data_IF_549523620544
#
_entry.id   IF_549523620544
#
_cell.length_a   1.000
_cell.length_b   1.000
_cell.length_c   1.000
_cell.angle_alpha   90.00
_cell.angle_beta   90.00
_cell.angle_gamma   90.00
#
_symmetry.space_group_name_H-M   'P 1'
#
loop_
_entity.id
_entity.type
_entity.pdbx_description
1 polymer ?
#
# COMPACT_ATOMS: atom_id res chain seq x y z
N UNK A 1 -2.76 7.56 -3.75
CA UNK A 1 -3.61 6.31 -3.16
C UNK A 1 -4.29 5.66 -4.18
N UNK A 2 -4.86 6.10 -5.57
CA UNK A 2 -5.68 4.67 -6.12
C UNK A 2 -4.32 4.28 -7.27
N UNK A 3 -3.13 5.46 -7.46
CA UNK A 3 -2.04 5.03 -7.90
C UNK A 3 -2.55 5.05 -9.82
N UNK A 4 -3.18 6.00 -9.75
CA UNK A 4 -3.45 6.70 -11.37
C UNK A 4 -2.53 7.64 -11.85
N UNK A 5 -2.28 8.45 -12.79
CA UNK A 5 -1.33 9.43 -13.22
C UNK A 5 -2.29 10.21 -13.40
N UNK A 6 -2.07 11.61 -13.45
CA UNK A 6 -2.95 12.55 -14.52
C UNK A 6 -3.45 11.59 -15.32
N UNK A 7 -4.35 12.16 -16.32
CA UNK A 7 -5.02 11.60 -17.18
C UNK A 7 -5.03 10.19 -17.65
N UNK A 8 -4.57 9.77 -16.59
CA UNK A 8 -4.97 8.13 -16.68
C UNK A 8 -6.60 7.43 -16.71
N UNK A 9 -7.34 6.67 -17.40
CA UNK A 9 -8.62 6.74 -17.38
C UNK A 9 -9.15 6.35 -16.04
N UNK A 10 -10.15 7.07 -16.00
CA UNK A 10 -10.82 7.29 -14.54
C UNK A 10 -9.89 8.10 -13.75
N UNK A 11 -8.91 8.49 -13.43
CA UNK A 11 -8.25 9.52 -13.17
C UNK A 11 -9.13 10.69 -12.64
N UNK A 12 -8.67 11.53 -11.32
CA UNK A 12 -9.55 12.46 -10.94
C UNK A 12 -9.00 13.36 -12.16
N UNK A 13 -9.80 14.43 -12.11
CA UNK A 13 -9.19 15.41 -13.36
C UNK A 13 -8.44 16.81 -12.67
N UNK A 14 -7.74 17.06 -13.09
CA UNK A 14 -6.54 18.31 -12.36
C UNK A 14 -6.81 19.38 -12.97
N UNK A 15 -7.41 20.55 -12.53
CA UNK A 15 -8.23 21.60 -13.48
C UNK A 15 -7.52 22.39 -12.65
N UNK A 16 -6.96 23.83 -13.39
CA UNK A 16 -6.52 25.40 -12.47
C UNK A 16 -7.05 25.73 -11.51
N UNK A 17 -8.89 26.19 -12.18
CA UNK A 17 -10.02 26.23 -11.62
C UNK A 17 -10.36 25.29 -10.84
N UNK A 18 -10.94 25.48 -9.74
CA UNK A 18 -11.63 24.62 -8.84
C UNK A 18 -12.76 23.89 -9.46
N UNK A 19 -12.95 22.81 -10.10
CA UNK A 19 -13.64 21.77 -10.77
C UNK A 19 -15.03 21.34 -10.09
N UNK A 20 -14.95 21.05 -8.68
CA UNK A 20 -15.59 20.23 -8.19
C UNK A 20 -16.78 21.08 -7.52
N UNK A 21 -17.71 20.60 -7.99
CA UNK A 21 -19.37 21.71 -7.44
C UNK A 21 -19.75 20.94 -6.10
N UNK A 22 -19.76 19.58 -6.88
CA UNK A 22 -20.45 18.67 -5.89
C UNK A 22 -19.82 16.96 -5.85
N UNK A 23 -19.91 16.51 -4.71
CA UNK A 23 -19.49 15.51 -3.82
C UNK A 23 -18.67 14.23 -5.02
N UNK A 24 -17.79 14.17 -5.82
CA UNK A 24 -17.96 13.18 -6.73
C UNK A 24 -16.98 11.71 -6.18
N UNK A 25 -17.42 10.31 -6.39
CA UNK A 25 -16.55 9.32 -6.16
C UNK A 25 -15.96 8.94 -6.83
N UNK A 26 -14.55 8.45 -6.60
CA UNK A 26 -13.49 7.46 -7.63
C UNK A 26 -13.54 6.26 -7.26
N UNK A 27 -14.17 5.02 -7.57
CA UNK A 27 -13.58 4.23 -6.93
C UNK A 27 -12.05 3.36 -7.28
N UNK A 28 -12.05 2.46 -6.47
CA UNK A 28 -10.21 2.08 -6.19
C UNK A 28 -10.40 0.97 -7.71
N UNK A 29 -9.23 0.88 -8.65
CA UNK A 29 -9.63 0.06 -10.21
C UNK A 29 -9.43 -1.71 -9.20
N UNK A 30 -8.97 -1.93 -8.25
CA UNK A 30 -8.86 -2.75 -8.11
C UNK A 30 -10.13 -3.51 -7.22
N UNK A 31 -11.09 -2.67 -6.65
CA UNK A 31 -12.18 -2.27 -5.54
C UNK A 31 -12.90 -1.58 -5.39
N UNK A 32 -14.25 -1.70 -6.08
CA UNK A 32 -14.88 -0.89 -6.67
C UNK A 32 -15.81 -0.34 -5.30
N UNK A 33 -15.42 -1.27 -4.20
CA UNK A 33 -16.42 -0.86 -3.08
C UNK A 33 -15.54 0.26 -2.08
N UNK A 34 -14.40 0.35 -2.33
CA UNK A 34 -13.04 1.55 -1.46
C UNK A 34 -13.39 2.40 -3.13
N UNK A 35 -14.02 3.48 -2.26
CA UNK A 35 -14.09 4.98 -2.72
C UNK A 35 -13.39 6.60 -2.29
N UNK A 36 -12.69 6.48 -3.32
CA UNK A 36 -12.24 7.91 -2.40
C UNK A 36 -13.30 9.25 -3.04
N UNK A 37 -13.95 9.71 -1.95
CA UNK A 37 -14.65 11.13 -2.66
C UNK A 37 -13.62 12.36 -2.55
N UNK A 38 -13.82 12.95 -3.83
CA UNK A 38 -13.67 14.31 -4.00
C UNK A 38 -14.45 14.83 -3.55
N UNK A 39 -14.14 15.84 -2.56
CA UNK A 39 -15.05 17.11 -1.94
C UNK A 39 -15.02 18.30 -2.56
N UNK A 40 -15.66 19.50 -3.00
CA UNK A 40 -15.84 20.85 -2.67
C UNK A 40 -14.88 21.65 -1.89
N UNK A 41 -14.17 22.19 -2.24
CA UNK A 41 -13.81 23.03 -0.92
C UNK A 41 -14.65 23.49 -0.49
N UNK A 42 -14.84 24.17 0.75
CA UNK A 42 -15.29 24.52 1.62
C UNK A 42 -15.52 26.59 1.81
N UNK A 43 -14.42 26.71 0.51
CA UNK A 43 -13.81 28.16 0.47
C UNK A 43 -14.04 28.47 -1.14
N UNK A 44 -14.64 27.25 -1.79
CA UNK A 44 -14.95 27.18 -2.83
C UNK A 44 -16.19 28.77 -3.63
N UNK A 45 -16.41 29.29 -3.93
CA UNK A 45 -17.29 30.16 -4.90
C UNK A 45 -18.13 29.65 -5.57
N UNK A 46 -17.93 28.10 -5.90
CA UNK A 46 -18.82 27.36 -6.91
C UNK A 46 -19.64 26.57 -6.28
N UNK A 47 -19.68 26.60 -4.64
CA UNK A 47 -21.32 26.70 -4.02
C UNK A 47 -22.11 27.29 -3.22
N UNK A 48 -21.92 28.70 -3.86
CA UNK A 48 -22.20 29.90 -4.11
C UNK A 48 -22.13 30.47 -2.29
N UNK A 49 -20.68 30.51 -1.81
CA UNK A 49 -20.13 30.25 -0.69
C UNK A 49 -19.76 31.65 -0.02
N UNK A 50 -20.26 32.46 -0.45
CA UNK A 50 -20.68 33.57 0.11
C UNK A 50 -20.81 34.02 1.30
N UNK A 51 -22.20 32.81 1.31
CA UNK A 51 -23.46 32.71 2.03
C UNK A 51 -24.19 31.07 2.41
N UNK A 52 -22.86 29.91 2.26
CA UNK A 52 -23.73 28.72 2.70
C UNK A 52 -23.25 28.66 4.35
N UNK A 53 -23.91 28.78 4.86
CA UNK A 53 -23.53 28.30 6.67
C UNK A 53 -22.93 27.08 6.22
N UNK A 54 -21.95 27.16 7.48
CA UNK A 54 -20.98 26.34 7.67
C UNK A 54 -21.95 24.63 8.20
N UNK A 55 -23.37 24.79 8.92
CA UNK A 55 -23.99 23.38 8.77
C UNK A 55 -24.30 23.40 7.60
N UNK A 56 -24.88 23.92 6.47
CA UNK A 56 -25.81 23.35 5.51
C UNK A 56 -23.99 22.57 4.59
N UNK A 57 -23.15 23.00 5.01
CA UNK A 57 -22.32 22.29 3.86
C UNK A 57 -21.77 20.63 4.45
N UNK A 58 -21.89 20.44 5.56
CA UNK A 58 -21.97 19.28 6.19
C UNK A 58 -23.03 18.01 5.92
N UNK A 59 -24.42 19.25 5.66
CA UNK A 59 -25.29 18.10 5.06
C UNK A 59 -25.38 18.22 3.85
N UNK A 60 -24.73 19.01 2.99
CA UNK A 60 -25.09 18.61 1.38
C UNK A 60 -23.48 17.63 1.05
N UNK A 61 -22.67 17.69 1.63
CA UNK A 61 -21.75 16.70 1.58
C UNK A 61 -21.79 14.90 1.98
N UNK A 62 -23.48 14.94 2.77
CA UNK A 62 -23.22 14.07 3.52
C UNK A 62 -22.22 13.23 4.27
N UNK A 63 -21.65 14.12 5.27
CA UNK A 63 -20.85 13.33 5.78
C UNK A 63 -21.10 12.22 6.60
N UNK A 64 -22.25 11.60 6.97
CA UNK A 64 -22.02 10.61 7.53
C UNK A 64 -21.76 9.29 6.99
N UNK A 65 -21.50 9.66 5.48
CA UNK A 65 -21.44 8.13 4.45
C UNK A 65 -20.20 7.84 3.70
N UNK A 66 -18.79 9.09 4.82
CA UNK A 66 -17.55 8.34 4.74
C UNK A 66 -17.28 7.89 5.75
N UNK A 67 -15.80 7.04 5.56
CA UNK A 67 -15.60 6.05 6.92
C UNK A 67 -14.67 7.01 7.57
N UNK A 68 -13.74 8.15 6.99
CA UNK A 68 -12.46 8.66 7.60
C UNK A 68 -12.62 9.97 6.45
N UNK A 69 -11.66 10.95 6.62
CA UNK A 69 -11.70 12.25 6.21
C UNK A 69 -9.89 12.56 6.06
N UNK A 70 -9.59 12.93 4.68
CA UNK A 70 -8.78 13.68 4.60
C UNK A 70 -8.43 15.30 4.20
N UNK A 71 -7.88 16.00 5.16
CA UNK A 71 -8.17 17.53 4.94
C UNK A 71 -6.69 17.81 4.42
N UNK A 72 -6.76 18.13 3.13
CA UNK A 72 -5.66 18.13 2.53
C UNK A 72 -5.26 19.86 1.94
N UNK A 73 -4.00 20.66 2.59
CA UNK A 73 -3.28 21.85 2.11
C UNK A 73 -2.39 21.85 1.31
N UNK A 74 -2.21 23.16 1.03
CA UNK A 74 -1.32 23.31 -0.60
C UNK A 74 0.08 24.03 0.58
N UNK A 75 -0.76 24.62 1.51
CA UNK A 75 0.16 26.46 2.29
C UNK A 75 0.07 26.31 3.42
N UNK A 76 -0.71 26.67 4.20
CA UNK A 76 -1.30 26.60 5.04
C UNK A 76 -2.59 26.17 5.82
N UNK A 77 -2.73 25.63 7.00
CA UNK A 77 -4.79 25.33 7.36
C UNK A 77 -5.04 26.59 8.05
N UNK A 78 -6.34 27.00 7.66
CA UNK A 78 -7.08 27.62 8.01
C UNK A 78 -7.57 27.84 9.11
N UNK A 79 -8.98 28.65 9.47
CA UNK A 79 -9.78 28.33 10.60
C UNK A 79 -10.46 27.80 9.85
N UNK A 80 -11.19 27.61 8.56
CA UNK A 80 -11.65 26.38 7.76
C UNK A 80 -11.49 24.97 8.24
N UNK A 81 -10.18 24.43 7.83
CA UNK A 81 -9.83 23.23 7.88
C UNK A 81 -10.13 22.90 9.56
N UNK A 82 -9.65 23.78 10.55
CA UNK A 82 -9.63 23.53 12.10
C UNK A 82 -11.24 23.39 12.52
N UNK A 83 -11.93 24.47 12.04
CA UNK A 83 -13.49 24.11 12.10
C UNK A 83 -14.02 22.90 12.06
N UNK A 84 -13.78 22.28 10.42
CA UNK A 84 -14.15 21.22 9.80
C UNK A 84 -13.32 19.50 10.27
N UNK A 85 -11.94 19.92 10.98
CA UNK A 85 -11.27 18.31 11.67
C UNK A 85 -12.54 18.56 13.33
N UNK A 86 -12.76 19.53 13.72
CA UNK A 86 -13.62 19.54 15.02
C UNK A 86 -14.97 18.90 14.96
N UNK A 87 -15.80 19.39 13.82
CA UNK A 87 -17.00 18.58 13.26
C UNK A 87 -16.68 17.33 12.96
N UNK A 88 -15.78 16.88 12.72
CA UNK A 88 -15.73 15.46 11.97
C UNK A 88 -15.51 14.67 13.10
N UNK A 89 -14.17 15.23 14.33
CA UNK A 89 -14.42 14.47 15.65
C UNK A 89 -15.72 14.68 16.23
N UNK A 90 -16.54 15.21 15.89
CA UNK A 90 -17.62 15.29 16.86
C UNK A 90 -18.54 14.37 16.41
N UNK A 91 -18.49 14.21 15.61
CA UNK A 91 -19.54 12.51 14.28
C UNK A 91 -18.67 11.65 14.74
N UNK A 92 -17.83 11.58 15.51
CA UNK A 92 -16.46 10.11 15.59
C UNK A 92 -16.19 9.78 14.37
N UNK A 93 -15.69 10.36 13.78
CA UNK A 93 -14.99 9.93 12.65
C UNK A 93 -13.65 10.41 12.54
N UNK A 94 -12.77 9.55 11.94
CA UNK A 94 -11.26 10.00 12.09
C UNK A 94 -11.05 11.12 10.68
N UNK A 95 -9.56 11.58 11.37
CA UNK A 95 -9.18 12.30 10.08
C UNK A 95 -7.88 12.58 10.07
N UNK A 96 -7.02 13.06 8.97
CA UNK A 96 -5.82 13.14 8.63
C UNK A 96 -5.82 14.40 7.81
N UNK A 97 -4.89 14.99 8.40
CA UNK A 97 -4.00 16.53 8.76
C UNK A 97 -2.85 16.47 7.37
N UNK A 98 -3.24 16.62 5.91
CA UNK A 98 -1.97 16.56 4.73
C UNK A 98 -1.61 17.77 4.49
N UNK A 99 -0.52 18.33 4.30
CA UNK A 99 0.25 19.56 3.82
C UNK A 99 0.86 18.67 2.93
N UNK A 100 0.67 19.04 1.36
CA UNK A 100 1.16 18.29 0.13
C UNK A 100 2.16 19.13 -0.17
N UNK A 101 2.56 18.88 -1.54
CA UNK A 101 3.56 19.90 -2.10
C UNK A 101 4.72 20.35 -1.46
N UNK A 102 5.58 19.56 -0.43
CA UNK A 102 6.68 19.61 0.29
C UNK A 102 7.79 19.60 -0.69
N UNK A 103 7.63 18.74 -1.85
CA UNK A 103 8.67 18.88 -3.10
C UNK A 103 9.00 20.62 -3.83
N UNK A 104 7.89 21.19 -3.47
CA UNK A 104 8.00 22.45 -4.41
C UNK A 104 8.31 23.52 -2.88
N UNK A 105 7.76 23.14 -1.91
CA UNK A 105 8.46 24.13 -0.84
C UNK A 105 10.14 24.07 -0.75
N UNK A 106 10.72 22.93 -0.60
CA UNK A 106 12.46 22.35 -0.97
C UNK A 106 12.90 23.30 -2.07
N UNK A 107 12.45 23.02 -3.32
CA UNK A 107 12.61 23.53 -4.55
C UNK A 107 12.72 25.32 -4.55
N UNK A 108 11.95 25.66 -3.83
CA UNK A 108 11.55 27.30 -3.52
C UNK A 108 12.47 27.55 -2.74
N UNK A 109 12.66 27.20 -2.13
CA UNK A 109 13.68 27.36 -0.84
C UNK A 109 15.31 27.25 -1.29
N UNK A 110 15.83 26.16 -1.83
CA UNK A 110 16.59 25.71 -2.46
C UNK A 110 17.60 27.10 -3.03
N UNK A 111 16.54 27.14 -4.21
CA UNK A 111 17.08 28.17 -4.89
C UNK A 111 17.14 29.38 -4.58
N UNK A 112 16.46 29.73 -3.63
CA UNK A 112 16.40 31.38 -2.99
C UNK A 112 17.70 31.22 -1.33
N UNK A 113 18.02 30.01 -1.25
CA UNK A 113 19.00 30.14 -0.26
C UNK A 113 20.31 28.63 -0.29
N UNK A 114 20.89 28.75 -1.54
CA UNK A 114 21.52 27.64 -2.10
C UNK A 114 22.85 27.27 -0.60
N UNK A 115 23.63 27.92 -0.28
CA UNK A 115 24.66 27.54 0.85
C UNK A 115 24.35 27.38 2.11
N UNK A 116 22.91 27.25 2.95
CA UNK A 116 22.68 27.74 3.87
C UNK A 116 20.97 26.72 3.84
N UNK A 117 20.60 26.13 2.95
CA UNK A 117 19.42 24.96 2.44
C UNK A 117 19.55 23.86 3.39
N UNK A 118 18.66 23.86 4.29
CA UNK A 118 18.61 22.95 5.88
C UNK A 118 16.76 22.46 5.40
N UNK A 119 17.03 20.94 4.72
CA UNK A 119 15.80 20.78 4.51
C UNK A 119 15.13 19.99 5.79
N UNK A 120 15.68 19.56 7.10
CA UNK A 120 15.14 19.75 8.10
C UNK A 120 14.67 20.53 9.27
N UNK A 121 15.24 21.79 8.90
CA UNK A 121 14.99 22.63 9.87
C UNK A 121 13.91 23.42 9.05
N UNK A 122 13.82 23.65 7.22
CA UNK A 122 12.61 23.64 6.57
C UNK A 122 11.13 22.99 6.97
N UNK A 123 11.58 21.90 7.12
CA UNK A 123 10.23 20.73 7.77
C UNK A 123 9.63 20.93 9.00
N UNK A 124 10.52 21.23 9.65
CA UNK A 124 10.32 21.73 11.17
C UNK A 124 9.51 23.03 11.13
N UNK A 125 10.04 24.02 10.62
CA UNK A 125 9.21 25.51 10.58
C UNK A 125 7.72 25.41 10.31
N UNK A 126 7.66 24.32 8.42
CA UNK A 126 6.55 24.63 8.09
C UNK A 126 5.46 23.46 8.92
N UNK A 127 5.78 22.04 10.01
CA UNK A 127 5.42 21.49 10.81
C UNK A 127 4.83 22.71 11.85
N UNK A 128 5.65 23.34 12.66
CA UNK A 128 5.56 23.99 13.06
C UNK A 128 4.61 25.51 13.18
N UNK A 129 4.59 26.09 12.09
CA UNK A 129 3.35 26.61 11.20
C UNK A 129 2.38 26.05 11.34
N UNK A 130 1.93 24.38 10.30
CA UNK A 130 0.88 23.97 10.19
C UNK A 130 0.29 23.59 11.61
N UNK A 131 0.94 23.71 12.81
CA UNK A 131 0.69 23.07 13.44
C UNK A 131 0.05 24.46 14.83
N UNK A 132 0.85 25.71 14.74
CA UNK A 132 0.46 26.72 15.39
C UNK A 132 -1.39 27.39 15.32
N UNK A 133 -1.79 26.74 13.68
CA UNK A 133 -2.88 27.54 13.00
C UNK A 133 -3.75 26.29 13.62
N UNK A 134 -3.33 25.09 14.04
CA UNK A 134 -4.17 23.90 14.43
C UNK A 134 -4.06 23.78 16.26
N UNK A 135 -3.13 24.32 16.74
CA UNK A 135 -3.10 23.99 18.40
C UNK A 135 -3.61 25.16 19.07
N UNK A 136 -3.78 26.05 18.43
CA UNK A 136 -4.53 27.50 18.74
C UNK A 136 -6.12 27.07 19.38
N UNK A 137 -6.16 25.80 19.01
CA UNK A 137 -7.36 25.39 19.18
C UNK A 137 -7.63 23.25 19.65
N UNK A 138 -6.82 22.85 19.49
CA UNK A 138 -6.58 21.04 19.91
C UNK A 138 -5.66 20.94 20.17
N UNK A 139 -5.20 20.52 21.25
CA UNK A 139 -3.55 19.52 21.31
C UNK A 139 -3.47 18.30 20.58
N UNK A 140 -5.17 17.34 20.60
CA UNK A 140 -4.85 16.07 20.16
C UNK A 140 -4.66 16.28 18.55
N UNK A 141 -4.51 17.38 17.67
CA UNK A 141 -4.38 17.00 16.51
C UNK A 141 -3.33 17.19 15.67
N UNK A 142 -2.24 17.30 16.77
CA UNK A 142 -0.35 17.00 16.43
C UNK A 142 -0.13 15.76 15.36
N UNK A 143 -0.60 14.72 16.25
CA UNK A 143 0.00 13.42 16.11
C UNK A 143 -0.85 13.07 14.29
N UNK A 144 -1.66 13.66 13.85
CA UNK A 144 -2.35 13.59 12.36
C UNK A 144 -2.32 14.67 11.33
N UNK A 145 -0.67 15.23 11.36
CA UNK A 145 -0.18 16.12 11.24
C UNK A 145 0.80 14.96 9.35
N UNK A 146 0.82 15.56 8.46
CA UNK A 146 1.47 14.35 7.96
C UNK A 146 1.95 15.47 6.45
N UNK A 147 3.40 15.89 6.17
CA UNK A 147 3.98 16.22 5.45
C UNK A 147 4.36 15.83 4.44
N UNK A 148 3.10 15.70 3.19
CA UNK A 148 3.92 14.83 1.70
C UNK A 148 4.25 15.69 0.26
N UNK A 149 4.82 14.69 -0.57
CA UNK A 149 4.57 15.55 -2.10
C UNK A 149 3.34 14.63 -2.43
N UNK A 150 2.54 15.07 -3.27
CA UNK A 150 1.57 14.69 -4.27
C UNK A 150 2.42 13.58 -5.55
N UNK A 151 3.50 14.08 -5.90
CA UNK A 151 4.22 13.07 -6.81
C UNK A 151 4.44 12.12 -6.65
N UNK A 152 4.25 10.94 -7.62
CA UNK A 152 3.89 9.80 -6.99
C UNK A 152 5.45 8.91 -7.09
N UNK A 153 6.76 9.73 -7.55
CA UNK A 153 8.14 9.44 -7.35
C UNK A 153 8.40 10.23 -5.91
N UNK A 154 7.63 10.24 -5.39
CA UNK A 154 8.37 10.91 -3.62
C UNK A 154 7.73 10.14 -2.48
N UNK A 155 6.65 9.41 -2.72
CA UNK A 155 6.17 8.17 -2.19
C UNK A 155 6.78 7.04 -0.60
N UNK A 156 8.16 7.94 -1.60
CA UNK A 156 9.20 7.32 0.21
C UNK A 156 9.26 8.00 0.92
N UNK A 157 9.50 9.23 0.25
CA UNK A 157 9.98 10.37 1.25
C UNK A 157 8.92 11.00 2.00
N UNK A 158 9.84 12.10 3.29
CA UNK A 158 8.70 12.63 4.26
C UNK A 158 7.87 11.92 4.92
N UNK A 159 6.53 12.59 5.17
CA UNK A 159 5.28 11.60 6.20
C UNK A 159 4.92 10.55 5.52
N UNK A 160 4.66 10.34 4.07
CA UNK A 160 3.84 9.87 3.06
C UNK A 160 4.28 7.98 3.32
N UNK A 161 5.47 7.54 3.83
CA UNK A 161 5.08 6.18 4.42
C UNK A 161 4.66 6.20 5.43
N UNK A 162 4.30 7.12 6.93
CA UNK A 162 3.90 7.32 7.94
C UNK A 162 2.27 7.04 8.08
N UNK A 163 2.07 7.90 6.59
CA UNK A 163 0.66 8.61 6.39
C UNK A 163 -0.04 6.98 5.96
N UNK A 164 0.83 6.37 5.02
CA UNK A 164 -0.15 5.10 4.47
C UNK A 164 0.04 4.01 5.37
N UNK A 165 1.23 3.84 6.35
CA UNK A 165 1.02 2.87 7.79
C UNK A 165 -0.28 3.55 8.60
N UNK A 166 -0.12 4.85 9.08
CA UNK A 166 -1.67 5.11 9.88
C UNK A 166 -2.86 4.75 9.21
N UNK A 167 -2.95 5.40 7.85
CA UNK A 167 -4.31 4.81 6.77
C UNK A 167 -4.61 3.36 7.10
N UNK A 168 -3.61 2.90 6.96
CA UNK A 168 -3.77 1.05 7.01
C UNK A 168 -4.24 0.57 8.06
N UNK A 169 -4.17 1.33 9.09
CA UNK A 169 -4.66 0.75 10.37
C UNK A 169 -6.06 1.37 11.05
N UNK A 170 -6.09 2.37 10.51
CA UNK A 170 -7.23 3.60 10.51
C UNK A 170 -8.61 2.23 10.76
N UNK A 171 -9.05 1.34 9.59
CA UNK A 171 -10.15 0.66 9.43
C UNK A 171 -10.18 -0.40 10.46
N UNK A 172 -11.16 -0.91 11.17
CA UNK A 172 -11.82 -1.99 11.58
C UNK A 172 -11.56 -3.79 10.35
N UNK A 173 -11.45 -4.37 11.29
CA UNK A 173 -10.48 -5.93 10.98
C UNK A 173 -10.94 -6.20 9.14
N UNK A 174 -12.20 -6.14 9.03
CA UNK A 174 -13.16 -6.42 7.63
C UNK A 174 -12.62 -5.46 6.60
N UNK A 175 -12.78 -3.91 6.85
CA UNK A 175 -12.57 -3.08 5.87
C UNK A 175 -10.98 -2.75 6.05
N UNK A 176 -10.13 -3.08 7.13
CA UNK A 176 -8.21 -2.79 6.77
C UNK A 176 -8.34 -3.70 5.88
N UNK A 177 -8.76 -5.15 5.99
CA UNK A 177 -8.17 -6.35 5.00
C UNK A 177 -8.68 -5.75 3.59
N UNK A 178 -9.80 -5.28 3.32
CA UNK A 178 -10.14 -5.10 1.88
C UNK A 178 -9.15 -3.63 1.43
N UNK A 179 -9.06 -2.81 2.19
CA UNK A 179 -8.21 -1.56 1.76
C UNK A 179 -6.97 -1.91 1.80
N UNK A 180 -6.23 -2.74 2.80
CA UNK A 180 -4.82 -3.33 2.16
C UNK A 180 -4.65 -4.16 0.99
N UNK A 181 -5.39 -5.09 0.85
CA UNK A 181 -5.46 -5.38 -0.28
C UNK A 181 -5.77 -4.44 -1.88
N UNK A 182 -6.25 -3.39 -1.60
CA UNK A 182 -6.19 -2.67 -2.99
C UNK A 182 -5.37 -1.55 -2.98
N UNK A 183 -4.64 -0.77 -1.62
CA UNK A 183 -3.60 -0.47 -2.05
C UNK A 183 -2.18 -1.02 -3.00
N UNK A 184 -1.99 -0.42 -3.47
CA UNK A 184 -0.59 -0.42 -4.13
C UNK A 184 0.80 -0.61 -3.43
N UNK A 185 1.63 -1.42 -3.89
CA UNK A 185 2.84 -1.51 -2.62
C UNK A 185 3.73 -0.52 -3.07
N UNK A 186 3.47 0.63 -2.72
CA UNK A 186 4.35 1.80 -3.03
C UNK A 186 5.33 2.77 -2.30
N UNK A 187 5.19 1.48 -1.04
CA UNK A 187 6.43 1.59 -0.44
C UNK A 187 6.57 0.35 0.76
N UNK A 188 7.52 0.48 1.74
CA UNK A 188 7.57 -0.94 2.53
C UNK A 188 6.88 -1.00 3.91
N UNK A 189 5.95 -0.09 4.18
CA UNK A 189 4.89 -0.13 5.01
C UNK A 189 3.62 -0.63 4.66
N UNK A 190 3.81 -0.30 3.01
CA UNK A 190 2.47 -0.93 2.49
C UNK A 190 2.55 -2.48 2.18
N UNK A 191 4.03 -3.01 1.58
CA UNK A 191 4.38 -4.21 1.64
C UNK A 191 4.33 -5.27 2.69
N UNK A 192 4.85 -4.58 3.73
CA UNK A 192 5.02 -5.23 5.26
C UNK A 192 3.28 -5.38 5.68
N UNK A 193 2.17 -4.49 5.15
CA UNK A 193 0.95 -4.62 5.93
C UNK A 193 0.23 -5.71 4.76
N UNK A 194 0.34 -5.69 3.58
CA UNK A 194 -0.22 -6.74 2.45
C UNK A 194 0.38 -8.10 2.88
N UNK A 195 1.66 -8.53 3.12
CA UNK A 195 2.30 -9.46 3.39
C UNK A 195 1.81 -10.34 4.71
N UNK A 196 1.71 -9.65 6.01
CA UNK A 196 0.94 -10.26 7.07
C UNK A 196 -0.83 -10.58 6.54
N UNK A 197 -1.74 -9.76 5.87
CA UNK A 197 -2.79 -10.38 5.11
C UNK A 197 -2.56 -11.03 4.23
N UNK A 198 -1.87 -11.44 3.29
CA UNK A 198 -1.64 -12.89 2.29
C UNK A 198 -1.27 -13.93 3.71
N UNK A 199 -0.33 -13.52 4.11
CA UNK A 199 -0.22 -14.76 5.12
C UNK A 199 -1.22 -15.25 5.73
N UNK A 200 -2.50 -15.07 6.33
CA UNK A 200 -3.99 -14.93 6.57
C UNK A 200 -4.61 -16.16 5.83
N UNK A 201 -3.86 -16.35 4.50
CA UNK A 201 -4.49 -16.66 2.99
C UNK A 201 -3.71 -18.04 3.09
N UNK A 202 -2.83 -18.12 3.63
CA UNK A 202 -2.02 -19.66 3.35
C UNK A 202 -2.77 -21.12 4.05
N UNK A 203 -3.64 -20.48 4.85
CA UNK A 203 -4.39 -21.53 5.91
C UNK A 203 -5.36 -22.15 5.15
N UNK A 204 -5.99 -21.08 4.77
CA UNK A 204 -7.34 -21.30 3.85
C UNK A 204 -7.31 -22.00 2.44
N UNK A 205 -6.32 -22.05 1.71
CA UNK A 205 -5.50 -22.38 0.74
C UNK A 205 -5.02 -24.04 1.22
N UNK A 206 -4.34 -24.09 2.34
CA UNK A 206 -3.67 -25.72 2.83
C UNK A 206 -5.16 -26.46 3.43
N UNK A 207 -6.04 -25.69 3.59
CA UNK A 207 -7.24 -26.68 4.55
C UNK A 207 -7.94 -26.94 3.09
N UNK A 208 -8.11 -26.12 1.92
CA UNK A 208 -8.69 -26.61 0.32
C UNK A 208 -7.73 -27.39 -0.01
N UNK A 209 -6.21 -27.51 -0.35
CA UNK A 209 -5.65 -28.11 -0.43
C UNK A 209 -5.77 -29.65 0.54
N UNK A 210 -6.17 -30.09 1.87
CA UNK A 210 -6.10 -31.13 1.96
C UNK A 210 -7.29 -31.83 1.98
N UNK A 211 -9.02 -31.30 1.28
CA UNK A 211 -10.04 -31.68 0.99
C UNK A 211 -10.03 -32.17 -0.54
N UNK A 212 -9.20 -31.89 -1.08
CA UNK A 212 -8.96 -32.48 -2.68
C UNK A 212 -7.53 -33.78 -2.46
N UNK A 213 -8.26 -34.60 -3.24
CA UNK A 213 -7.44 -36.07 -2.72
C UNK A 213 -5.86 -35.65 -3.55
N UNK A 214 -5.38 -36.31 -2.69
CA UNK A 214 -3.81 -35.58 -2.97
C UNK A 214 -3.45 -36.34 -4.12
N UNK A 215 -2.94 -35.45 -5.14
CA UNK A 215 -2.17 -35.65 -6.54
C UNK A 215 -0.77 -35.88 -6.20
N UNK A 216 0.07 -36.98 -6.57
CA UNK A 216 1.59 -36.71 -6.17
C UNK A 216 1.99 -36.21 -7.35
N UNK A 217 2.35 -34.89 -7.55
CA UNK A 217 3.27 -34.32 -7.95
C UNK A 217 4.26 -35.13 -8.99
N UNK A 218 4.18 -35.95 -10.12
CA UNK A 218 5.06 -36.52 -10.77
C UNK A 218 6.34 -35.55 -10.49
N UNK A 219 7.58 -36.05 -9.90
CA UNK A 219 8.78 -35.35 -9.55
C UNK A 219 9.26 -34.71 -8.39
N UNK A 220 7.94 -34.77 -7.25
CA UNK A 220 8.19 -34.70 -5.91
C UNK A 220 7.95 -35.69 -5.04
N UNK A 221 8.35 -35.92 -4.00
CA UNK A 221 8.23 -37.59 -3.14
C UNK A 221 7.51 -36.29 -2.41
N UNK A 222 6.16 -35.42 -2.30
CA UNK A 222 5.49 -35.20 -1.47
C UNK A 222 4.33 -34.94 -2.06
N UNK A 223 2.78 -35.07 -1.11
CA UNK A 223 1.75 -35.10 -1.71
C UNK A 223 1.12 -33.59 -1.41
N UNK A 224 1.16 -32.20 -2.41
CA UNK A 224 0.01 -31.36 -2.24
C UNK A 224 -0.73 -30.61 -3.63
N UNK A 225 -1.32 -30.26 -3.42
CA UNK A 225 -2.03 -29.05 -4.80
C UNK A 225 -1.44 -28.15 -5.12
N UNK A 226 -0.63 -28.63 -5.97
CA UNK A 226 0.21 -27.82 -6.99
C UNK A 226 -0.26 -26.33 -7.45
N UNK A 227 -1.50 -27.19 -8.00
CA UNK A 227 -2.42 -25.91 -9.00
C UNK A 227 -2.83 -24.79 -7.90
N UNK A 228 -3.42 -25.54 -6.99
CA UNK A 228 -3.67 -23.84 -5.78
C UNK A 228 -2.05 -23.39 -5.65
N UNK A 229 -1.54 -23.93 -5.02
CA UNK A 229 -0.08 -22.94 -4.58
C UNK A 229 0.59 -22.25 -6.00
N UNK A 230 0.12 -22.37 -7.43
CA UNK A 230 0.27 -21.26 -8.39
C UNK A 230 -0.56 -20.34 -8.56
N UNK A 231 -1.68 -20.89 -8.27
CA UNK A 231 -2.78 -19.90 -8.35
C UNK A 231 -2.29 -18.50 -7.32
N UNK A 232 -2.20 -19.25 -6.19
CA UNK A 232 -1.91 -18.09 -4.99
C UNK A 232 -0.60 -17.53 -5.12
N UNK A 233 0.21 -18.21 -5.68
CA UNK A 233 1.85 -17.83 -5.76
C UNK A 233 1.47 -16.25 -6.75
N UNK A 234 0.43 -16.63 -8.06
CA UNK A 234 0.42 -15.48 -8.99
C UNK A 234 -0.16 -14.57 -7.84
N UNK A 235 -1.05 -14.71 -7.16
CA UNK A 235 -1.73 -13.66 -6.21
C UNK A 235 -1.05 -12.88 -5.37
N UNK A 236 0.12 -13.15 -5.27
CA UNK A 236 1.20 -13.05 -4.07
C UNK A 236 2.04 -11.64 -5.15
N UNK A 237 2.52 -12.37 -6.57
CA UNK A 237 3.10 -11.35 -7.26
C UNK A 237 2.74 -10.42 -8.06
N UNK A 238 1.07 -10.25 -8.19
CA UNK A 238 0.25 -9.45 -8.12
C UNK A 238 0.24 -7.90 -7.02
N UNK A 239 -0.30 -8.91 -5.60
CA UNK A 239 -0.54 -7.87 -5.03
C UNK A 239 0.90 -7.35 -4.45
N UNK A 240 2.11 -7.99 -4.34
CA UNK A 240 3.25 -6.87 -3.81
C UNK A 240 3.90 -6.39 -4.97
N UNK A 241 3.29 -6.33 -6.27
CA UNK A 241 4.00 -5.60 -7.82
C UNK A 241 4.93 -5.98 -8.44
N UNK A 242 5.41 -7.50 -8.07
CA UNK A 242 6.38 -8.31 -9.09
C UNK A 242 6.03 -8.93 -10.18
N UNK A 243 4.98 -8.43 -10.81
CA UNK A 243 4.47 -8.86 -12.30
C UNK A 243 5.58 -7.53 -13.00
N UNK A 244 5.93 -8.51 -14.41
CA UNK A 244 7.07 -7.50 -15.20
C UNK A 244 5.85 -6.49 -15.55
N UNK A 245 4.86 -6.06 -16.10
CA UNK A 245 3.85 -4.59 -15.95
C UNK A 245 4.22 -3.85 -14.82
N UNK A 246 4.18 -4.40 -13.69
CA UNK A 246 4.18 -3.55 -11.83
C UNK A 246 5.26 -3.00 -12.20
N UNK A 247 6.70 -3.81 -12.87
CA UNK A 247 8.18 -3.52 -12.75
C UNK A 247 8.78 -2.69 -14.33
N UNK A 248 8.20 -2.63 -14.91
CA UNK A 248 8.07 -1.87 -15.97
C UNK A 248 7.58 -0.24 -15.67
N UNK A 249 6.33 -0.52 -15.26
CA UNK A 249 5.70 1.08 -14.66
C UNK A 249 6.51 1.59 -13.42
N UNK A 250 7.64 0.63 -12.75
CA UNK A 250 8.27 1.35 -11.75
C UNK A 250 9.74 1.94 -12.08
N UNK A 251 9.77 1.17 -13.27
CA UNK A 251 11.47 1.47 -14.14
C UNK A 251 10.60 3.31 -14.66
N UNK A 252 10.05 3.16 -15.58
CA UNK A 252 9.90 3.88 -16.77
C UNK A 252 9.23 5.34 -15.67
N UNK A 253 8.83 4.87 -14.30
CA UNK A 253 8.19 6.60 -13.34
C UNK A 253 9.24 6.49 -12.49
N UNK A 254 10.44 6.04 -11.85
CA UNK A 254 11.30 6.78 -11.23
C UNK A 254 12.85 6.50 -12.71
N UNK A 255 12.37 6.13 -13.69
CA UNK A 255 13.72 6.28 -14.40
C UNK A 255 14.91 5.67 -14.01
N UNK A 256 14.74 3.88 -13.34
CA UNK A 256 15.39 3.68 -12.67
C UNK A 256 15.43 2.53 -14.33
N UNK A 257 16.67 1.80 -14.61
CA UNK A 257 16.77 0.63 -15.76
C UNK A 257 15.90 -0.76 -15.22
N UNK A 258 15.45 -1.27 -16.18
CA UNK A 258 13.98 -2.52 -15.53
C UNK A 258 14.84 -3.36 -15.06
N UNK A 259 16.54 -3.92 -15.93
CA UNK A 259 17.59 -4.84 -15.59
C UNK A 259 17.71 -4.49 -13.75
N UNK A 260 18.06 -3.23 -13.70
CA UNK A 260 18.72 -3.16 -12.04
C UNK A 260 17.43 -4.07 -10.79
N UNK A 261 15.71 -3.86 -11.61
CA UNK A 261 14.98 -4.72 -10.50
C UNK A 261 14.85 -6.21 -10.83
N UNK A 262 15.18 -6.46 -12.18
CA UNK A 262 14.94 -7.78 -12.30
C UNK A 262 16.20 -8.96 -12.27
N UNK A 263 17.39 -7.96 -11.21
CA UNK A 263 18.35 -8.92 -11.45
C UNK A 263 18.23 -8.86 -9.80
N UNK A 264 18.10 -8.15 -9.05
CA UNK A 264 18.04 -8.25 -7.21
C UNK A 264 16.30 -8.49 -7.25
N UNK A 265 16.01 -8.94 -8.23
CA UNK A 265 14.48 -9.89 -7.50
C UNK A 265 14.93 -11.22 -7.83
N UNK A 266 15.58 -11.78 -9.34
CA UNK A 266 15.92 -12.73 -9.91
C UNK A 266 16.67 -13.51 -8.83
N UNK A 267 17.33 -12.79 -7.68
CA UNK A 267 17.94 -13.13 -6.79
C UNK A 267 17.49 -14.34 -5.69
N UNK A 268 15.86 -14.18 -5.72
CA UNK A 268 15.11 -14.39 -4.50
C UNK A 268 13.94 -15.05 -5.49
N UNK A 269 13.12 -14.51 -6.75
CA UNK A 269 12.43 -15.34 -7.43
C UNK A 269 12.79 -15.23 -8.51
N UNK A 270 13.02 -15.76 -9.50
CA UNK A 270 13.50 -15.82 -11.08
C UNK A 270 12.45 -15.58 -12.00
N UNK A 271 12.31 -14.04 -11.77
CA UNK A 271 11.18 -13.55 -13.06
C UNK A 271 11.66 -13.77 -14.37
N UNK A 272 12.63 -13.96 -14.17
CA UNK A 272 13.29 -13.91 -15.65
C UNK A 272 13.90 -15.64 -15.68
N UNK A 273 14.40 -16.44 -14.65
CA UNK A 273 14.73 -17.77 -14.83
C UNK A 273 13.89 -18.74 -14.67
N UNK A 274 12.57 -18.65 -14.79
CA UNK A 274 11.74 -19.31 -14.69
C UNK A 274 10.31 -19.63 -15.70
N UNK A 275 10.47 -20.75 -16.20
CA UNK A 275 9.65 -21.47 -17.15
C UNK A 275 8.08 -21.32 -16.46
N UNK A 276 7.46 -20.52 -16.51
CA UNK A 276 6.35 -20.59 -15.52
C UNK A 276 6.27 -20.23 -14.53
N UNK A 277 5.09 -19.53 -13.75
CA UNK A 277 5.24 -19.95 -12.15
C UNK A 277 5.11 -21.40 -11.60
N UNK A 278 4.32 -21.85 -12.47
CA UNK A 278 4.59 -23.83 -11.90
C UNK A 278 5.96 -24.09 -11.76
N UNK A 279 7.00 -24.02 -12.34
CA UNK A 279 8.45 -24.21 -12.52
C UNK A 279 9.06 -24.10 -10.69
N UNK A 280 8.24 -22.80 -10.54
CA UNK A 280 9.09 -21.79 -9.82
C UNK A 280 8.69 -22.76 -7.97
N UNK A 281 7.46 -23.10 -7.65
CA UNK A 281 6.61 -23.62 -7.18
C UNK A 281 7.04 -24.92 -6.85
N UNK A 282 7.12 -25.84 -8.16
CA UNK A 282 7.74 -26.99 -7.65
C UNK A 282 9.22 -26.69 -7.35
N UNK A 283 10.24 -25.81 -7.72
CA UNK A 283 11.58 -25.89 -7.34
C UNK A 283 11.49 -25.76 -5.58
N UNK A 284 10.96 -24.78 -4.95
CA UNK A 284 10.23 -24.84 -3.75
C UNK A 284 10.31 -25.98 -3.41
N UNK A 285 8.87 -26.60 -3.48
CA UNK A 285 8.69 -28.09 -3.35
C UNK A 285 9.63 -28.74 -3.15
N UNK A 286 10.61 -28.82 -4.12
CA UNK A 286 11.65 -29.91 -4.36
C UNK A 286 12.49 -29.21 -3.14
N UNK A 287 12.95 -28.36 -2.89
CA UNK A 287 14.27 -27.58 -1.68
C UNK A 287 13.44 -28.33 -0.40
N UNK A 288 11.98 -28.59 -0.13
CA UNK A 288 11.58 -28.44 1.37
C UNK A 288 11.51 -29.85 0.97
N UNK A 289 11.20 -30.70 0.08
CA UNK A 289 11.09 -32.32 0.01
C UNK A 289 12.83 -32.59 0.29
N UNK A 290 13.60 -32.00 0.02
CA UNK A 290 15.01 -32.74 0.25
C UNK A 290 15.57 -31.84 1.77
N UNK A 291 15.23 -30.89 2.47
CA UNK A 291 15.33 -30.68 3.61
C UNK A 291 14.61 -31.38 5.24
N UNK A 292 13.55 -32.14 3.88
CA UNK A 292 12.47 -32.85 5.33
C UNK A 292 13.46 -34.24 5.15
N UNK A 293 14.23 -34.68 4.29
CA UNK A 293 14.70 -35.94 3.96
C UNK A 293 16.23 -35.76 5.13
N UNK A 294 16.71 -34.85 5.11
CA UNK A 294 17.84 -34.64 6.11
C UNK A 294 17.91 -33.81 7.51
N UNK A 295 16.65 -33.98 7.95
CA UNK A 295 16.41 -33.80 9.79
C UNK A 295 15.65 -35.09 9.83
N UNK A 296 16.49 -35.72 10.23
CA UNK A 296 15.50 -37.19 11.22
C UNK A 296 14.50 -36.68 12.06
N UNK A 297 13.80 -35.84 11.58
CA UNK A 297 12.92 -35.27 12.81
C UNK A 297 11.74 -36.08 11.90
N UNK A 298 11.35 -36.80 11.82
CA UNK A 298 10.03 -37.42 10.98
C UNK A 298 9.12 -37.79 13.03
N UNK A 299 9.11 -36.91 13.43
CA UNK A 299 8.02 -36.26 14.52
C UNK A 299 6.83 -35.61 14.12
N UNK A 300 6.82 -35.30 13.22
CA UNK A 300 5.28 -34.68 12.76
C UNK A 300 4.82 -35.16 11.99
N UNK A 301 5.23 -36.44 11.70
CA UNK A 301 4.25 -37.32 10.51
C UNK A 301 4.14 -38.82 11.23
N UNK A 302 3.34 -39.13 12.16
CA UNK A 302 2.86 -40.61 12.37
C UNK A 302 2.58 -41.46 10.87
N UNK A 303 3.08 -42.60 10.76
CA UNK A 303 3.05 -43.17 9.03
C UNK A 303 1.47 -44.37 9.08
N UNK A 304 0.73 -44.16 9.01
CA UNK A 304 -1.07 -45.03 8.91
C UNK A 304 -1.67 -44.29 8.14
N UNK A 305 -2.26 -44.35 7.15
CA UNK A 305 -3.95 -44.36 6.46
C UNK A 305 -3.93 -42.92 5.96
N UNK A 306 -5.04 -42.89 4.79
CA UNK A 306 -6.09 -41.65 3.93
C UNK A 306 -5.84 -40.49 5.08
N UNK A 307 -6.11 -40.43 6.56
CA UNK A 307 -5.87 -39.28 7.33
C UNK A 307 -4.64 -38.16 6.93
N UNK A 308 -3.37 -38.95 6.88
CA UNK A 308 -2.03 -38.67 6.85
C UNK A 308 -1.89 -37.76 5.60
N UNK A 309 -2.48 -38.58 4.39
CA UNK A 309 -2.49 -37.60 3.11
C UNK A 309 -3.08 -36.06 3.41
N UNK A 310 -3.98 -35.95 3.63
CA UNK A 310 -4.87 -34.95 3.92
C UNK A 310 -3.78 -34.00 4.94
N UNK A 311 -3.53 -34.67 6.22
CA UNK A 311 -2.52 -33.56 6.80
C UNK A 311 -0.87 -33.16 6.20
N UNK A 312 -0.29 -33.89 5.70
CA UNK A 312 0.64 -33.76 4.88
C UNK A 312 1.03 -32.68 3.85
N UNK A 313 -0.30 -33.04 2.96
CA UNK A 313 -0.88 -31.65 1.81
C UNK A 313 -1.22 -30.79 2.51
N UNK A 314 -1.83 -30.46 3.53
CA UNK A 314 -1.97 -29.31 4.25
C UNK A 314 -0.34 -28.20 5.18
N UNK A 315 0.25 -29.78 5.62
CA UNK A 315 1.79 -29.07 6.49
C UNK A 315 2.33 -28.69 5.14
N UNK A 316 2.53 -29.34 4.51
CA UNK A 316 3.32 -29.10 2.53
C UNK A 316 3.12 -27.68 2.50
N UNK A 317 1.48 -27.72 2.10
CA UNK A 317 0.98 -26.36 1.36
C UNK A 317 1.26 -25.19 2.08
N UNK A 318 1.14 -25.32 3.29
CA UNK A 318 1.80 -24.33 4.90
C UNK A 318 2.91 -23.82 4.44
N UNK A 319 3.67 -24.72 4.08
CA UNK A 319 5.25 -24.25 4.16
C UNK A 319 5.81 -23.92 3.47
N UNK A 320 5.56 -24.21 2.03
CA UNK A 320 5.61 -24.24 0.79
C UNK A 320 5.34 -22.94 0.60
N UNK A 321 4.38 -22.31 0.52
CA UNK A 321 3.34 -20.98 0.44
C UNK A 321 4.03 -19.76 1.39
N UNK A 322 4.42 -20.23 3.18
CA UNK A 322 5.20 -19.13 3.55
C UNK A 322 6.39 -18.99 3.32
N UNK A 323 7.03 -20.08 2.91
CA UNK A 323 8.29 -19.97 1.90
C UNK A 323 8.70 -18.67 0.76
N UNK A 324 7.28 -19.36 -0.03
CA UNK A 324 7.14 -18.13 -1.40
C UNK A 324 7.21 -16.63 -0.88
N UNK A 325 5.94 -16.32 0.30
CA UNK A 325 5.68 -15.30 0.41
C UNK A 325 6.58 -14.72 1.41
N UNK A 326 7.44 -15.40 1.75
CA UNK A 326 8.50 -14.66 2.45
C UNK A 326 9.38 -14.19 1.22
N UNK A 327 9.91 -15.30 0.40
CA UNK A 327 11.01 -14.82 -0.52
C UNK A 327 10.16 -13.21 -1.39
N UNK A 328 9.09 -13.74 -1.41
CA UNK A 328 8.13 -12.26 -1.93
C UNK A 328 7.88 -11.12 -1.18
N UNK A 329 7.62 -11.10 -0.37
CA UNK A 329 8.40 -10.02 0.86
C UNK A 329 9.76 -9.33 0.53
N UNK A 330 10.55 -10.07 0.77
CA UNK A 330 11.71 -9.84 0.62
C UNK A 330 12.55 -9.19 -0.66
N UNK A 331 12.18 -9.68 -1.83
CA UNK A 331 12.18 -9.29 -3.61
C UNK A 331 11.15 -7.85 -3.50
N UNK A 332 10.26 -7.70 -3.18
CA UNK A 332 9.28 -6.16 -2.66
C UNK A 332 9.39 -5.67 -2.20
N UNK A 333 10.35 -5.65 -0.68
CA UNK A 333 11.20 -4.45 -0.25
C UNK A 333 12.86 -4.08 -0.73
N UNK A 334 13.30 -5.05 -1.19
CA UNK A 334 14.26 -4.61 -2.09
C UNK A 334 13.95 -3.50 -3.28
N UNK A 335 13.10 -4.22 -3.89
CA UNK A 335 12.66 -3.25 -5.14
C UNK A 335 12.25 -1.87 -4.53
N UNK A 336 11.84 -2.03 -3.45
CA UNK A 336 11.67 -0.16 -2.45
C UNK A 336 13.02 0.69 -2.40
N UNK A 337 14.01 -0.66 -1.61
CA UNK A 337 15.26 0.23 -1.29
C UNK A 337 16.14 0.26 -2.62
N UNK A 338 15.94 -0.30 -3.95
CA UNK A 338 15.98 0.26 -5.09
C UNK A 338 15.36 2.04 -5.63
N UNK A 339 14.36 1.42 -5.43
CA UNK A 339 13.75 3.15 -5.69
C UNK A 339 14.67 4.17 -4.59
N UNK A 340 14.20 4.10 -3.45
CA UNK A 340 15.30 4.81 -2.47
C UNK A 340 16.45 5.35 -2.43
N UNK A 341 17.40 4.28 -2.88
CA UNK A 341 18.51 4.55 -3.22
C UNK A 341 18.85 5.57 -4.71
N UNK A 342 17.97 5.13 -5.52
CA UNK A 342 18.31 5.65 -6.89
C UNK A 342 17.97 7.65 -6.55
N UNK A 343 16.57 7.62 -5.57
CA UNK A 343 16.36 9.23 -5.42
C UNK A 343 17.40 9.78 -4.26
N UNK A 344 18.47 8.97 -3.71
CA UNK A 344 18.81 9.48 -2.98
C UNK A 344 20.44 10.24 -4.31
N UNK A 345 21.28 9.23 -4.94
CA UNK A 345 22.42 9.81 -6.40
C UNK A 345 21.60 10.96 -7.11
N UNK A 346 20.77 11.24 -6.97
CA UNK A 346 20.16 12.36 -7.50
C UNK A 346 20.20 14.24 -6.67
N UNK A 347 20.38 13.72 -5.23
CA UNK A 347 20.62 15.32 -4.36
C UNK A 347 22.16 15.33 -4.25
#
# INVERSE_FOLDING_TARGET
>A
MRSLRPYDPGAAAVNVVECTSLPTAYPHPENENLKFWDLPGFDSDSVGTKKCPKQAYITAMNFNQYDFFLIVCRTRFTENDTWLAKKINKINKGFFFIRTQIDADIDNTQDEQEELFDEENLLANIRNDCLAHLESNNKNFSSALYLISGKLNNNQRWDYPRLMADLLTHFPDLKRHAFILAMNPVCKDVVRAKTVHLRKRIWLVAVASAAVAVIPAPFVSIGFDLTACIQETKFYRQQLGLTEDAIRTLSERHGIPYERFTITIDERIPIQAVASVGQFVLSVARSVATSMIKQESARYIPLIGSAIASAASFGTTLYILNTILNDMEQAALQVQEIIVQSSANFN
#
